data_IF_592280038947
#
_entry.id   IF_592280038947
#
_cell.length_a   1.000
_cell.length_b   1.000
_cell.length_c   1.000
_cell.angle_alpha   90.00
_cell.angle_beta   90.00
_cell.angle_gamma   90.00
#
_symmetry.space_group_name_H-M   'P 1'
#
loop_
_entity.id
_entity.type
_entity.pdbx_description
1 polymer ?
#
# COMPACT_ATOMS: atom_id res chain seq x y z
N UNK A 1 3.32 0.25 43.43
CA UNK A 1 3.64 -0.83 42.02
C UNK A 1 3.14 -0.30 41.15
N UNK A 2 3.92 -0.02 39.90
CA UNK A 2 3.79 0.11 39.11
C UNK A 2 3.27 -0.59 38.15
N UNK A 3 1.43 -0.97 37.80
CA UNK A 3 1.18 -1.81 37.43
C UNK A 3 1.78 -1.39 35.58
N UNK A 4 2.72 -2.96 34.75
CA UNK A 4 2.79 -2.48 33.32
C UNK A 4 1.40 -3.48 32.27
N UNK A 5 0.85 -2.41 31.94
CA UNK A 5 -0.73 -2.71 31.40
C UNK A 5 -0.06 -3.68 30.16
N UNK A 6 -0.69 -4.62 29.45
CA UNK A 6 -0.81 -5.05 28.42
C UNK A 6 -1.07 -4.57 27.44
N UNK A 7 -1.07 -3.08 26.99
CA UNK A 7 -1.61 -2.65 26.40
C UNK A 7 -0.85 -2.19 24.82
N UNK A 8 -0.87 -2.56 23.70
CA UNK A 8 -0.20 -2.20 22.63
C UNK A 8 -0.06 -0.90 22.27
N UNK A 9 0.71 0.09 22.86
CA UNK A 9 0.75 1.39 22.53
C UNK A 9 2.30 1.33 22.10
N UNK A 10 2.56 2.13 21.06
CA UNK A 10 3.44 1.89 20.06
C UNK A 10 4.57 3.07 22.04
N UNK A 11 5.68 2.34 22.05
CA UNK A 11 6.18 2.68 22.65
C UNK A 11 7.66 2.38 22.34
N UNK A 12 8.57 3.18 21.77
CA UNK A 12 9.90 2.57 21.10
C UNK A 12 11.18 2.88 21.95
N UNK A 13 10.72 3.34 23.05
CA UNK A 13 12.56 3.05 24.24
C UNK A 13 13.07 1.98 24.44
N UNK A 14 14.35 2.45 24.19
CA UNK A 14 15.13 0.92 23.93
C UNK A 14 15.16 0.04 25.50
N UNK A 15 14.87 0.85 26.59
CA UNK A 15 14.73 -0.03 28.23
C UNK A 15 12.74 -1.04 28.01
N UNK A 16 12.04 -0.31 27.45
CA UNK A 16 10.90 -0.62 27.52
C UNK A 16 10.60 -1.95 26.23
N UNK A 17 11.70 -1.61 25.51
CA UNK A 17 11.52 -2.59 24.66
C UNK A 17 12.23 -4.07 25.44
N UNK A 18 13.95 -4.03 26.07
CA UNK A 18 13.98 -5.20 26.25
C UNK A 18 13.68 -5.52 27.82
N UNK A 19 12.39 -4.61 28.47
CA UNK A 19 11.43 -5.24 29.38
C UNK A 19 10.58 -5.90 28.36
N UNK A 20 9.83 -5.65 27.65
CA UNK A 20 8.75 -6.51 27.05
C UNK A 20 9.64 -7.64 26.47
N UNK A 21 11.08 -7.74 25.66
CA UNK A 21 11.50 -9.03 25.14
C UNK A 21 11.62 -9.93 26.37
N UNK A 22 12.15 -9.03 27.52
CA UNK A 22 12.23 -10.17 29.15
C UNK A 22 11.51 -11.11 29.42
N UNK A 23 10.03 -10.28 29.71
CA UNK A 23 8.80 -10.71 30.21
C UNK A 23 8.37 -11.90 29.00
N UNK A 24 8.01 -11.81 27.71
CA UNK A 24 7.55 -12.36 27.25
C UNK A 24 8.59 -14.15 26.60
N UNK A 25 9.85 -13.17 26.62
CA UNK A 25 10.72 -14.81 27.25
C UNK A 25 10.74 -15.73 28.31
N UNK A 26 10.56 -14.59 29.90
CA UNK A 26 10.52 -15.29 30.66
C UNK A 26 8.93 -16.32 31.19
N UNK A 27 7.88 -15.60 30.48
CA UNK A 27 6.70 -15.87 30.34
C UNK A 27 6.15 -17.24 29.11
N UNK A 28 7.18 -17.58 28.66
CA UNK A 28 7.55 -18.70 27.68
C UNK A 28 5.99 -18.12 26.27
N UNK A 29 6.07 -16.60 26.05
CA UNK A 29 4.97 -16.65 24.78
C UNK A 29 6.44 -15.50 23.84
N UNK A 30 8.36 -15.83 24.02
CA UNK A 30 8.69 -14.48 22.98
C UNK A 30 8.26 -15.76 21.92
N UNK A 31 7.97 -14.95 21.05
CA UNK A 31 8.28 -15.01 19.26
C UNK A 31 9.24 -15.20 19.04
N UNK A 32 9.66 -17.01 18.60
CA UNK A 32 10.87 -17.38 18.10
C UNK A 32 11.24 -16.52 16.81
N UNK A 33 12.77 -15.63 16.99
CA UNK A 33 13.02 -14.88 15.75
C UNK A 33 13.72 -15.83 15.01
N UNK A 34 13.19 -16.02 13.68
CA UNK A 34 13.23 -16.76 12.27
C UNK A 34 14.01 -16.08 11.19
N UNK A 35 14.73 -16.71 10.52
CA UNK A 35 15.21 -15.98 9.20
C UNK A 35 14.29 -16.03 8.63
N UNK A 36 14.43 -14.40 8.07
CA UNK A 36 13.66 -14.04 6.89
C UNK A 36 13.63 -14.64 5.29
N UNK A 37 11.86 -15.10 5.06
CA UNK A 37 11.91 -15.96 3.99
C UNK A 37 10.57 -15.33 3.31
N UNK A 38 10.16 -16.36 2.48
CA UNK A 38 9.82 -15.99 0.79
C UNK A 38 7.98 -14.38 1.85
N UNK A 39 7.82 -14.84 2.80
CA UNK A 39 6.67 -13.89 3.68
C UNK A 39 7.05 -12.60 3.89
N UNK A 40 8.26 -12.63 4.36
CA UNK A 40 8.72 -11.53 4.70
C UNK A 40 9.00 -10.50 3.57
N UNK A 41 9.01 -11.27 2.48
CA UNK A 41 9.22 -10.45 1.14
C UNK A 41 8.08 -10.39 0.42
N UNK A 42 6.93 -11.04 0.54
CA UNK A 42 5.83 -10.33 0.33
C UNK A 42 5.03 -9.94 1.36
N UNK A 43 5.28 -9.49 2.54
CA UNK A 43 5.28 -8.40 3.71
C UNK A 43 5.52 -7.30 3.14
N UNK A 44 6.84 -6.60 2.58
CA UNK A 44 7.76 -5.75 1.96
C UNK A 44 7.16 -4.84 0.89
N UNK A 45 6.57 -6.22 -0.06
CA UNK A 45 6.10 -5.80 -1.44
C UNK A 45 4.81 -5.30 -1.41
N UNK A 46 3.87 -6.16 -0.31
CA UNK A 46 2.67 -5.26 0.07
C UNK A 46 2.50 -3.63 0.33
N UNK A 47 3.38 -3.82 1.55
CA UNK A 47 3.51 -2.27 2.23
C UNK A 47 3.83 -1.03 1.15
N UNK A 48 5.24 -1.38 0.31
CA UNK A 48 5.27 -0.76 -0.61
C UNK A 48 4.16 -0.64 -2.15
N UNK A 49 3.39 -1.72 -2.31
CA UNK A 49 2.27 -1.64 -3.06
C UNK A 49 0.91 -0.80 -2.42
N UNK A 50 0.86 -0.54 -0.73
CA UNK A 50 0.03 0.32 -0.18
C UNK A 50 0.63 1.79 0.23
N UNK A 51 1.59 1.93 0.07
CA UNK A 51 2.11 3.37 -0.46
C UNK A 51 1.95 3.78 -1.20
N UNK A 52 2.14 3.32 -2.73
CA UNK A 52 2.39 3.71 -3.66
C UNK A 52 0.64 4.00 -4.06
N UNK A 53 -0.24 2.67 -3.28
CA UNK A 53 -1.86 3.51 -4.03
C UNK A 53 -2.15 4.48 -3.00
N UNK A 54 -1.78 4.64 -2.04
CA UNK A 54 -1.73 6.24 -0.82
C UNK A 54 -1.33 7.43 -2.32
N UNK A 55 -0.16 7.19 -2.46
CA UNK A 55 0.41 8.12 -3.59
C UNK A 55 -0.45 8.19 -4.44
N UNK A 56 -1.02 7.45 -5.59
CA UNK A 56 -1.52 7.51 -6.43
C UNK A 56 -2.71 8.69 -6.02
N UNK A 57 -3.86 7.96 -5.26
CA UNK A 57 -4.93 9.02 -4.88
C UNK A 57 -4.45 10.06 -4.25
N UNK A 58 -3.89 10.42 -3.71
CA UNK A 58 -3.27 12.04 -3.42
C UNK A 58 -2.94 12.57 -4.62
N UNK A 59 -2.17 11.90 -5.89
CA UNK A 59 -2.12 12.20 -6.78
C UNK A 59 -2.82 13.17 -7.96
N UNK A 60 -4.23 11.95 -7.87
CA UNK A 60 -5.64 11.64 -8.48
C UNK A 60 -6.52 13.02 -7.67
N UNK A 61 -6.51 13.10 -6.86
CA UNK A 61 -6.75 14.41 -6.09
C UNK A 61 -6.55 15.48 -6.24
N UNK A 62 -5.19 15.85 -6.13
CA UNK A 62 -4.59 16.81 -6.89
C UNK A 62 -4.91 17.78 -8.21
N UNK A 63 -5.22 16.56 -9.07
CA UNK A 63 -5.79 16.43 -10.30
C UNK A 63 -6.81 17.14 -10.70
N UNK A 64 -7.81 16.65 -9.30
CA UNK A 64 -9.40 16.66 -9.58
C UNK A 64 -9.28 18.30 -9.18
N UNK A 65 -8.51 18.61 -8.27
CA UNK A 65 -8.74 20.54 -7.61
C UNK A 65 -8.35 21.16 -8.97
N UNK A 66 -7.23 20.72 -9.97
CA UNK A 66 -7.08 21.60 -10.75
C UNK A 66 -7.35 21.33 -11.77
N UNK A 67 -8.69 20.27 -11.87
CA UNK A 67 -9.56 20.56 -12.98
C UNK A 67 -10.76 20.88 -13.00
N UNK A 68 -11.06 21.26 -11.55
CA UNK A 68 -12.38 22.37 -11.01
C UNK A 68 -11.73 23.41 -11.23
N UNK A 69 -10.92 23.79 -11.54
CA UNK A 69 -10.69 25.29 -11.57
C UNK A 69 -10.21 25.77 -12.67
N UNK A 70 -10.04 24.58 -14.44
CA UNK A 70 -9.85 24.98 -15.65
C UNK A 70 -11.23 24.56 -16.17
N UNK A 71 -11.88 24.34 -15.88
CA UNK A 71 -13.03 23.74 -16.09
C UNK A 71 -14.98 23.46 -15.41
N UNK A 72 -15.47 24.39 -16.19
CA UNK A 72 -17.48 24.28 -15.09
C UNK A 72 -18.01 22.88 -15.20
N UNK A 73 -17.80 21.82 -13.79
CA UNK A 73 -18.36 20.53 -13.90
C UNK A 73 -17.41 19.66 -13.22
N UNK A 74 -15.95 20.08 -13.61
CA UNK A 74 -15.08 19.49 -13.54
C UNK A 74 -14.71 18.18 -14.16
N UNK A 75 -14.07 17.04 -13.17
CA UNK A 75 -13.81 15.85 -13.77
C UNK A 75 -14.66 14.92 -13.54
N UNK A 76 -15.41 13.81 -13.99
CA UNK A 76 -15.72 12.66 -13.25
C UNK A 76 -14.65 11.50 -12.48
N UNK A 77 -15.29 11.30 -11.36
CA UNK A 77 -15.05 10.81 -10.08
C UNK A 77 -13.93 9.27 -10.55
N UNK A 78 -13.87 8.52 -12.02
CA UNK A 78 -13.39 7.53 -12.25
C UNK A 78 -11.94 7.97 -13.12
N UNK A 79 -11.36 8.95 -12.56
CA UNK A 79 -10.16 9.42 -13.58
C UNK A 79 -9.06 8.90 -13.88
N UNK A 80 -9.08 8.04 -15.16
CA UNK A 80 -7.98 7.73 -15.56
C UNK A 80 -6.77 8.69 -15.64
N UNK A 81 -5.74 8.61 -15.58
CA UNK A 81 -4.66 9.34 -16.57
C UNK A 81 -5.34 9.63 -18.19
N UNK A 82 -5.99 8.40 -18.72
CA UNK A 82 -6.12 8.61 -20.34
C UNK A 82 -7.42 9.58 -20.32
N UNK A 83 -8.16 9.29 -18.79
CA UNK A 83 -8.95 10.16 -19.20
C UNK A 83 -8.78 11.93 -19.41
N UNK A 84 -8.17 12.39 -18.50
CA UNK A 84 -7.64 13.21 -17.97
C UNK A 84 -6.85 13.69 -18.69
N UNK A 85 -6.06 13.14 -19.51
CA UNK A 85 -5.27 13.73 -20.81
C UNK A 85 -6.31 14.09 -22.01
N UNK A 86 -7.22 13.03 -22.23
CA UNK A 86 -8.23 13.67 -23.26
C UNK A 86 -9.21 15.28 -22.90
N UNK A 87 -9.80 15.20 -21.46
CA UNK A 87 -10.13 16.22 -20.75
C UNK A 87 -9.33 17.43 -20.40
N UNK A 88 -8.04 17.42 -20.43
CA UNK A 88 -6.81 18.13 -20.77
C UNK A 88 -6.80 18.95 -22.01
N UNK A 89 -6.54 18.37 -22.87
CA UNK A 89 -6.57 18.59 -24.23
C UNK A 89 -7.66 19.89 -25.21
N UNK A 90 -9.01 19.13 -24.37
CA UNK A 90 -9.99 20.18 -24.82
C UNK A 90 -9.73 21.23 -24.08
N UNK A 91 -9.21 21.63 -23.00
CA UNK A 91 -8.97 22.63 -22.23
C UNK A 91 -8.59 24.24 -23.46
N UNK A 92 -8.82 24.88 -23.28
CA UNK A 92 -8.01 26.40 -24.02
C UNK A 92 -7.99 27.21 -22.92
N UNK A 93 -6.33 27.59 -22.44
CA UNK A 93 -6.50 28.55 -20.86
C UNK A 93 -6.58 29.96 -21.76
N UNK A 94 -6.84 30.32 -21.16
CA UNK A 94 -7.15 32.19 -21.69
C UNK A 94 -6.01 33.03 -21.01
N UNK A 95 -5.29 32.52 -20.53
CA UNK A 95 -3.89 33.57 -19.70
C UNK A 95 -2.95 32.51 -19.19
N UNK A 96 -2.01 33.58 -18.53
CA UNK A 96 -1.03 33.07 -17.89
C UNK A 96 -1.40 31.74 -16.74
N UNK A 97 -2.24 32.27 -15.76
CA UNK A 97 -2.36 31.58 -14.50
C UNK A 97 -2.90 29.86 -14.70
N UNK A 98 -4.06 30.00 -16.18
CA UNK A 98 -4.87 28.95 -16.35
C UNK A 98 -3.39 27.89 -17.30
N UNK A 99 -3.18 28.51 -18.17
CA UNK A 99 -1.69 27.82 -18.81
C UNK A 99 -0.84 27.23 -17.74
N UNK A 100 -0.57 27.76 -17.21
CA UNK A 100 0.61 27.26 -15.39
C UNK A 100 -0.33 26.12 -15.04
N UNK A 101 -1.95 26.24 -14.64
CA UNK A 101 -2.89 25.24 -14.03
C UNK A 101 -2.77 23.76 -14.85
N UNK A 102 -3.00 24.42 -16.28
CA UNK A 102 -2.75 23.26 -17.92
C UNK A 102 -1.50 22.45 -17.58
N UNK A 103 -0.12 23.53 -17.39
CA UNK A 103 1.25 22.52 -17.38
C UNK A 103 1.28 21.46 -15.97
N UNK A 104 0.77 22.20 -14.96
CA UNK A 104 0.66 21.06 -13.26
C UNK A 104 -0.04 19.85 -13.78
N UNK A 105 -1.22 20.47 -14.30
CA UNK A 105 -2.32 18.85 -14.47
C UNK A 105 -1.64 17.67 -15.55
N UNK A 106 -0.65 18.04 -16.51
CA UNK A 106 0.00 17.50 -17.62
C UNK A 106 1.03 16.39 -16.63
N UNK A 107 1.76 17.54 -15.96
CA UNK A 107 2.90 16.55 -15.20
C UNK A 107 2.52 15.79 -13.85
N UNK A 108 0.97 15.77 -13.34
CA UNK A 108 0.47 15.06 -12.56
C UNK A 108 -0.14 14.09 -13.56
N UNK A 109 -0.26 14.14 -14.62
CA UNK A 109 -1.05 13.00 -15.16
C UNK A 109 0.20 11.46 -15.57
N UNK A 110 1.39 12.79 -15.78
CA UNK A 110 2.54 11.59 -16.25
C UNK A 110 3.13 11.10 -14.87
N UNK A 111 2.99 11.59 -13.59
CA UNK A 111 3.64 10.92 -12.07
C UNK A 111 2.21 9.85 -12.36
N UNK A 112 1.01 10.37 -12.31
CA UNK A 112 -0.18 9.05 -12.33
C UNK A 112 0.49 7.88 -13.08
N UNK A 113 0.61 8.27 -14.43
CA UNK A 113 1.06 6.75 -15.23
C UNK A 113 2.27 6.37 -14.52
N UNK A 114 3.55 7.03 -13.95
CA UNK A 114 4.60 6.11 -13.65
C UNK A 114 4.57 5.73 -12.06
N UNK A 115 2.94 6.22 -11.60
CA UNK A 115 2.79 5.18 -10.51
C UNK A 115 1.51 3.46 -10.91
N UNK A 116 1.09 4.16 -11.88
CA UNK A 116 0.47 2.85 -12.54
C UNK A 116 1.60 2.01 -12.84
N UNK A 117 2.33 2.62 -13.92
CA UNK A 117 3.14 1.24 -13.95
C UNK A 117 3.76 0.68 -13.30
N UNK A 118 4.05 1.70 -12.03
CA UNK A 118 4.91 0.30 -10.72
C UNK A 118 4.22 -0.67 -10.00
N UNK A 119 2.44 0.36 -10.28
CA UNK A 119 1.81 -0.78 -9.11
C UNK A 119 1.78 -1.65 -10.28
N UNK A 120 1.75 -2.12 -11.58
CA UNK A 120 1.75 -3.00 -12.22
C UNK A 120 2.85 -4.06 -12.11
N UNK A 121 4.03 -3.28 -11.67
CA UNK A 121 5.01 -4.17 -11.63
C UNK A 121 5.17 -4.85 -10.62
N UNK A 122 4.73 -3.80 -9.74
CA UNK A 122 4.84 -4.76 -8.16
C UNK A 122 3.82 -6.30 -8.18
N UNK A 123 2.41 -5.73 -8.73
CA UNK A 123 1.26 -6.82 -9.05
C UNK A 123 2.06 -8.17 -9.91
N UNK A 124 2.76 -8.02 -10.26
CA UNK A 124 3.73 -9.23 -11.00
C UNK A 124 4.79 -9.56 -10.39
N UNK A 125 5.35 -8.96 -9.20
CA UNK A 125 5.97 -9.19 -8.57
C UNK A 125 5.73 -10.24 -7.37
N UNK A 126 4.78 -9.30 -6.33
CA UNK A 126 3.69 -9.90 -5.52
C UNK A 126 3.17 -11.81 -6.46
N UNK A 127 2.97 -11.75 -7.79
CA UNK A 127 2.64 -13.28 -7.92
C UNK A 127 3.50 -13.97 -8.49
N UNK A 128 4.97 -13.24 -9.08
CA UNK A 128 5.97 -14.65 -8.68
C UNK A 128 5.99 -15.13 -7.60
N UNK A 129 6.61 -14.22 -6.87
CA UNK A 129 6.79 -14.82 -4.96
C UNK A 129 5.63 -15.21 -4.44
N UNK A 130 4.53 -15.58 -4.91
CA UNK A 130 3.11 -15.96 -4.35
C UNK A 130 3.25 -17.33 -5.34
N UNK A 131 3.76 -17.29 -6.40
CA UNK A 131 4.18 -18.88 -7.22
C UNK A 131 5.35 -19.54 -6.61
N UNK A 132 6.75 -18.63 -6.36
CA UNK A 132 7.63 -19.40 -5.81
C UNK A 132 7.33 -20.01 -4.15
N UNK A 133 6.70 -19.72 -3.06
CA UNK A 133 5.87 -19.85 -2.40
C UNK A 133 5.27 -21.36 -2.28
N UNK A 134 4.67 -21.48 -3.31
CA UNK A 134 3.59 -22.60 -3.60
C UNK A 134 2.61 -22.65 -2.67
N UNK A 135 1.74 -21.59 -2.45
CA UNK A 135 1.03 -21.36 -1.41
C UNK A 135 -0.37 -21.83 -2.67
N UNK A 136 -1.57 -22.58 -1.97
CA UNK A 136 -2.71 -22.81 -2.47
C UNK A 136 -3.99 -21.87 -2.14
N UNK A 137 -3.65 -21.03 -1.46
CA UNK A 137 -4.34 -19.90 -1.42
C UNK A 137 -4.91 -19.58 -3.07
N UNK A 138 -4.31 -19.04 -4.01
CA UNK A 138 -4.46 -18.61 -4.86
C UNK A 138 -5.69 -19.51 -5.71
N UNK A 139 -5.97 -20.12 -4.98
CA UNK A 139 -6.95 -22.23 -6.02
C UNK A 139 -8.17 -21.34 -5.22
N UNK A 140 -8.52 -20.70 -4.01
CA UNK A 140 -9.73 -20.35 -3.21
C UNK A 140 -10.23 -18.96 -4.36
N UNK A 141 -11.15 -19.39 -4.59
CA UNK A 141 -12.12 -18.74 -5.42
C UNK A 141 -12.00 -16.99 -4.69
N UNK A 142 -11.95 -16.08 -5.84
CA UNK A 142 -11.84 -14.63 -4.85
C UNK A 142 -10.37 -14.55 -4.59
N UNK A 143 -9.91 -15.75 -4.16
CA UNK A 143 -8.10 -15.00 -3.89
C UNK A 143 -7.25 -14.57 -4.84
N UNK A 144 -6.78 -13.42 -5.17
CA UNK A 144 -6.07 -12.93 -6.24
C UNK A 144 -4.50 -13.15 -5.58
N UNK A 145 -3.55 -13.23 -6.77
CA UNK A 145 -2.11 -13.35 -6.21
C UNK A 145 -2.35 -12.08 -5.23
N UNK A 146 -2.41 -11.07 -5.71
CA UNK A 146 -2.14 -9.78 -4.12
C UNK A 146 -2.97 -9.75 -3.17
N UNK A 147 -3.69 -10.64 -3.22
CA UNK A 147 -4.45 -11.35 -1.88
C UNK A 147 -4.11 -12.23 -1.55
N UNK A 148 -3.29 -12.82 -2.23
CA UNK A 148 -2.99 -13.93 -1.47
C UNK A 148 -1.28 -13.29 -0.97
N UNK A 149 -0.71 -13.00 -1.74
CA UNK A 149 0.41 -12.37 -1.07
C UNK A 149 0.43 -11.80 0.10
N UNK A 150 -0.25 -10.29 0.11
CA UNK A 150 -1.05 -9.85 1.65
C UNK A 150 -1.37 -10.69 2.51
N UNK A 151 -1.91 -11.88 2.38
CA UNK A 151 -2.02 -13.11 3.48
C UNK A 151 -1.11 -13.14 3.50
N UNK A 152 -0.27 -14.05 2.96
CA UNK A 152 0.85 -14.36 3.20
C UNK A 152 2.05 -13.45 3.79
N UNK A 153 2.18 -12.74 3.35
CA UNK A 153 2.95 -11.10 4.66
C UNK A 153 2.59 -10.79 5.51
N UNK A 154 1.47 -11.01 5.48
CA UNK A 154 1.08 -10.70 7.48
C UNK A 154 0.36 -11.46 8.05
N UNK A 155 0.53 -13.01 7.57
CA UNK A 155 0.33 -14.36 8.18
C UNK A 155 1.57 -14.74 8.52
N UNK A 156 2.64 -14.41 7.94
CA UNK A 156 4.32 -14.75 8.45
C UNK A 156 4.12 -16.37 8.62
N UNK A 157 4.30 -17.02 9.97
CA UNK A 157 3.81 -18.32 10.43
C UNK A 157 2.67 -18.42 10.85
N UNK A 158 2.15 -19.85 9.78
CA UNK A 158 0.78 -20.10 9.97
C UNK A 158 0.10 -20.48 11.43
N UNK A 159 1.90 -21.52 11.74
CA UNK A 159 1.85 -22.09 13.49
C UNK A 159 1.75 -21.02 14.58
N UNK A 160 2.06 -19.52 14.28
CA UNK A 160 1.13 -18.49 15.61
C UNK A 160 -0.48 -18.97 15.62
N UNK A 161 -1.10 -19.41 15.20
CA UNK A 161 -2.21 -19.43 15.38
C UNK A 161 -2.57 -20.97 15.77
N UNK A 162 -2.96 -21.01 17.11
CA UNK A 162 -2.87 -21.80 18.00
C UNK A 162 -4.38 -22.96 17.61
N UNK A 163 -5.29 -22.33 17.01
CA UNK A 163 -6.35 -22.81 16.47
C UNK A 163 -7.00 -22.10 15.77
N UNK A 164 -8.04 -22.67 14.36
CA UNK A 164 -8.78 -22.17 13.63
C UNK A 164 -9.77 -21.02 14.25
N UNK A 165 -9.89 -21.04 15.30
CA UNK A 165 -11.02 -19.97 15.63
C UNK A 165 -9.89 -18.84 16.61
N UNK A 166 -8.63 -18.50 16.71
CA UNK A 166 -8.05 -18.06 17.58
C UNK A 166 -8.07 -16.51 17.29
#
# INVERSE_FOLDING_TARGET
MRELSRGGRRKNDVIDAAAAASVAALGGDANVVVAEDLTTVLALLDERRDNLIAQRTRLINQLHALLRDLMPGGAPTDLTAAVASRILASVRPAGTVETTRKQLARDLIAEIREADRRLKTLTAQIAAVVAEHGSRLPRVDGIGPVLAGRLLGRTRRTSRFSSASA
#
